data_IF_656120608155
#
_entry.id   IF_656120608155
#
_cell.length_a   1.000
_cell.length_b   1.000
_cell.length_c   1.000
_cell.angle_alpha   90.00
_cell.angle_beta   90.00
_cell.angle_gamma   90.00
#
_symmetry.space_group_name_H-M   'P 1'
#
loop_
_entity.id
_entity.type
_entity.pdbx_description
1 polymer ?
#
# COMPACT_ATOMS: atom_id res chain seq x y z
N UNK A 1 -5.88 -4.57 11.45
CA UNK A 1 -7.14 -3.66 10.98
C UNK A 1 -7.44 -3.12 9.66
N UNK A 2 -7.09 -2.31 9.36
CA UNK A 2 -7.22 -1.62 8.26
C UNK A 2 -7.64 -2.13 6.99
N UNK A 3 -6.66 -3.33 6.52
CA UNK A 3 -7.05 -3.96 5.06
C UNK A 3 -8.36 -4.63 5.53
N UNK A 4 -8.81 -5.08 6.70
CA UNK A 4 -10.24 -5.71 6.78
C UNK A 4 -11.27 -4.90 6.19
N UNK A 5 -11.30 -4.52 7.16
CA UNK A 5 -12.12 -3.02 6.56
C UNK A 5 -12.78 -2.78 5.31
N UNK A 6 -11.27 -1.90 4.82
CA UNK A 6 -10.86 -1.56 3.25
C UNK A 6 -11.25 -2.33 2.45
N UNK A 7 -10.79 -3.75 2.59
CA UNK A 7 -11.19 -4.54 1.31
C UNK A 7 -12.98 -4.96 1.62
N UNK A 8 -13.29 -5.01 2.73
CA UNK A 8 -15.18 -5.19 2.38
C UNK A 8 -15.70 -3.71 2.17
N UNK A 9 -15.18 -2.56 2.20
CA UNK A 9 -15.96 -1.38 1.33
C UNK A 9 -15.59 -1.58 -0.08
N UNK A 10 -14.60 -2.69 -0.60
CA UNK A 10 -13.79 -1.88 -1.72
C UNK A 10 -14.46 -3.64 -2.41
N UNK A 11 -14.89 -4.62 -2.08
CA UNK A 11 -15.69 -5.14 -2.40
C UNK A 11 -17.11 -5.42 -2.45
N UNK A 12 -17.77 -4.29 -1.37
CA UNK A 12 -19.06 -3.87 -1.77
C UNK A 12 -19.05 -2.76 -2.85
N UNK A 13 -17.87 -1.64 -3.49
CA UNK A 13 -17.98 -1.22 -4.09
C UNK A 13 -17.85 -1.65 -5.63
N UNK A 14 -16.77 -3.04 -5.70
CA UNK A 14 -17.25 -4.10 -6.70
C UNK A 14 -18.82 -4.40 -7.23
N UNK A 15 -19.28 -4.81 -6.30
CA UNK A 15 -20.45 -5.62 -6.56
C UNK A 15 -21.22 -4.36 -6.86
N UNK A 16 -21.35 -2.70 -6.74
CA UNK A 16 -22.57 -1.93 -7.06
C UNK A 16 -22.58 -1.81 -8.70
N UNK A 17 -23.50 -1.70 -9.13
CA UNK A 17 -23.99 -2.01 -10.71
C UNK A 17 -23.92 -0.66 -11.87
N UNK A 18 -23.70 0.37 -10.90
CA UNK A 18 -23.68 1.78 -11.28
C UNK A 18 -22.45 2.01 -11.40
N UNK A 19 -21.90 3.06 -12.35
CA UNK A 19 -20.33 3.37 -12.09
C UNK A 19 -19.81 4.38 -10.97
N UNK A 20 -18.85 3.10 -10.11
CA UNK A 20 -18.07 4.08 -9.19
C UNK A 20 -16.66 4.93 -9.88
N UNK A 21 -16.70 6.09 -9.42
CA UNK A 21 -15.43 6.76 -9.27
C UNK A 21 -14.98 7.22 -8.04
N UNK A 22 -13.51 7.19 -7.90
CA UNK A 22 -13.18 7.59 -6.81
C UNK A 22 -11.97 9.03 -6.73
N UNK A 23 -12.54 9.87 -6.65
CA UNK A 23 -11.76 11.04 -6.23
C UNK A 23 -10.80 11.27 -5.33
N UNK A 24 -9.83 11.31 -6.14
CA UNK A 24 -7.87 11.50 -4.92
C UNK A 24 -7.42 12.97 -5.21
N UNK A 25 -7.70 14.31 -4.16
CA UNK A 25 -7.16 15.01 -4.87
C UNK A 25 -6.23 15.48 -3.99
N UNK A 26 -5.03 14.66 -2.79
CA UNK A 26 -4.06 14.08 -2.87
C UNK A 26 -3.65 12.75 -2.17
N UNK A 27 -3.82 12.22 -1.85
CA UNK A 27 -3.15 10.84 -1.55
C UNK A 27 -4.41 9.82 -1.10
N UNK A 28 -4.09 8.84 -1.71
CA UNK A 28 -4.54 7.76 -1.27
C UNK A 28 -3.53 6.51 -0.82
N UNK A 29 -3.61 5.94 0.43
CA UNK A 29 -2.51 5.21 0.37
C UNK A 29 -2.55 4.00 1.55
N UNK A 30 -2.47 2.69 1.41
CA UNK A 30 -3.12 1.29 1.93
C UNK A 30 -4.64 1.43 1.79
N UNK A 31 -5.12 1.22 2.53
CA UNK A 31 -6.60 0.45 2.30
C UNK A 31 -7.48 1.96 1.78
N UNK A 32 -7.07 3.01 1.59
CA UNK A 32 -7.25 3.85 0.42
C UNK A 32 -7.47 3.89 -0.99
N UNK A 33 -5.51 2.99 -1.17
CA UNK A 33 -5.21 2.52 -2.88
C UNK A 33 -6.14 1.51 -3.49
N UNK A 34 -6.70 0.57 -2.02
CA UNK A 34 -7.26 -0.86 -1.93
C UNK A 34 -8.87 -0.42 -2.00
N UNK A 35 -9.47 0.79 -1.96
CA UNK A 35 -10.76 0.90 -2.42
C UNK A 35 -11.00 1.40 -3.69
N UNK A 36 -9.78 2.35 -4.00
CA UNK A 36 -9.42 2.85 -5.07
C UNK A 36 -9.65 2.21 -6.66
N UNK A 37 -8.84 0.52 -6.18
CA UNK A 37 -8.90 -0.22 -6.73
C UNK A 37 -10.16 -1.10 -7.34
N UNK A 38 -11.27 -0.82 -6.70
CA UNK A 38 -12.42 -1.12 -6.86
C UNK A 38 -13.59 -0.21 -7.61
N UNK A 39 -12.65 0.83 -8.07
CA UNK A 39 -13.90 1.90 -8.81
C UNK A 39 -13.70 1.34 -10.56
N UNK A 40 -14.68 2.19 -11.36
CA UNK A 40 -14.89 1.83 -12.62
C UNK A 40 -13.55 3.34 -13.02
N UNK A 41 -13.00 3.83 -12.31
CA UNK A 41 -12.23 5.73 -12.60
C UNK A 41 -11.44 5.62 -11.40
N UNK A 42 -10.67 6.29 -11.55
CA UNK A 42 -10.09 6.53 -10.63
C UNK A 42 -9.71 8.47 -10.76
N UNK A 43 -10.32 9.37 -10.08
CA UNK A 43 -9.80 10.78 -10.32
C UNK A 43 -8.66 11.46 -9.75
N UNK A 44 -7.28 11.68 -10.58
CA UNK A 44 -6.03 11.94 -9.20
C UNK A 44 -6.06 13.22 -9.62
N UNK A 45 -5.78 14.29 -8.64
CA UNK A 45 -4.86 15.11 -8.69
C UNK A 45 -3.30 14.93 -9.67
N UNK A 46 -3.23 16.01 -10.04
CA UNK A 46 -2.22 15.40 -11.30
C UNK A 46 -0.95 15.39 -10.16
N UNK A 47 -0.78 16.26 -9.04
CA UNK A 47 0.18 15.60 -8.02
C UNK A 47 0.31 14.63 -7.19
N UNK A 48 -1.46 14.34 -7.29
CA UNK A 48 -1.78 13.27 -6.15
C UNK A 48 -0.94 11.79 -6.09
N UNK A 49 -1.28 10.73 -5.10
CA UNK A 49 -0.21 10.22 -5.13
C UNK A 49 -1.11 8.39 -4.33
N UNK A 50 -1.29 7.41 -5.23
CA UNK A 50 -1.53 6.58 -4.20
C UNK A 50 -0.62 5.70 -3.86
N UNK A 51 -0.59 4.66 -2.54
CA UNK A 51 0.42 3.94 -2.03
C UNK A 51 0.21 2.69 -2.52
N UNK A 52 1.62 1.79 -2.12
CA UNK A 52 1.57 -0.02 -2.17
C UNK A 52 0.63 -0.52 -1.69
N UNK A 53 0.34 -2.00 -1.16
CA UNK A 53 -0.10 -2.24 -0.67
C UNK A 53 0.17 -3.42 -0.37
N UNK A 54 1.62 -3.32 0.99
CA UNK A 54 2.32 -4.08 1.10
C UNK A 54 1.85 -4.60 2.76
N UNK A 55 2.00 -5.48 3.10
CA UNK A 55 1.62 -5.94 4.36
C UNK A 55 2.88 -5.91 5.14
N UNK A 56 2.72 -4.79 6.34
CA UNK A 56 3.45 -4.47 7.58
C UNK A 56 3.11 -5.76 8.76
N UNK A 57 4.21 -6.21 8.94
CA UNK A 57 3.86 -7.23 10.66
C UNK A 57 4.59 -6.41 11.59
N UNK A 58 4.30 -5.69 12.69
CA UNK A 58 4.62 -5.19 13.71
C UNK A 58 5.49 -3.91 13.14
N UNK A 59 6.96 -3.84 12.75
CA UNK A 59 7.74 -2.29 12.47
C UNK A 59 8.26 -3.28 11.10
N UNK A 60 8.15 -4.35 10.71
CA UNK A 60 8.80 -4.64 9.12
C UNK A 60 7.71 -5.11 8.20
N UNK A 61 8.15 -4.93 6.92
CA UNK A 61 7.33 -5.06 5.76
C UNK A 61 7.51 -6.52 5.80
N UNK A 62 6.03 -6.99 5.05
CA UNK A 62 6.14 -8.67 5.27
C UNK A 62 7.07 -9.25 4.43
N UNK A 63 7.51 -8.83 3.36
CA UNK A 63 8.35 -8.97 1.89
C UNK A 63 9.77 -8.98 2.78
N UNK A 64 10.16 -7.87 3.49
CA UNK A 64 11.71 -8.24 4.02
C UNK A 64 11.86 -9.21 5.21
N UNK A 65 10.68 -9.50 6.04
CA UNK A 65 10.94 -10.92 6.41
C UNK A 65 11.07 -11.68 5.66
N UNK A 66 10.56 -12.08 5.10
CA UNK A 66 10.85 -13.50 3.81
C UNK A 66 12.06 -13.40 3.48
N UNK A 67 12.56 -11.93 3.37
CA UNK A 67 13.71 -12.55 2.41
C UNK A 67 15.38 -12.78 3.83
N UNK A 68 14.75 -12.57 5.14
CA UNK A 68 15.74 -13.64 6.45
C UNK A 68 15.65 -14.74 5.90
N UNK A 69 14.58 -15.54 5.13
CA UNK A 69 14.70 -16.74 5.08
C UNK A 69 15.27 -17.17 3.98
N UNK A 70 16.06 -16.29 2.83
CA UNK A 70 16.59 -16.51 2.12
C UNK A 70 18.43 -16.11 1.84
N UNK A 71 18.65 -15.28 3.19
CA UNK A 71 19.89 -14.70 3.16
C UNK A 71 20.38 -15.48 4.36
N UNK A 72 19.80 -16.42 5.47
CA UNK A 72 20.39 -17.28 6.68
C UNK A 72 20.29 -18.06 6.73
N UNK A 73 20.92 -18.99 7.35
CA UNK A 73 20.54 -20.70 7.37
C UNK A 73 19.56 -20.95 8.25
N UNK A 74 18.93 -22.18 8.05
CA UNK A 74 17.65 -22.26 9.15
C UNK A 74 18.24 -22.18 10.86
N UNK A 75 19.29 -22.92 11.16
CA UNK A 75 20.20 -22.41 12.06
C UNK A 75 20.12 -21.52 13.02
N UNK A 76 20.40 -20.00 12.26
CA UNK A 76 20.84 -18.99 12.71
C UNK A 76 19.05 -17.82 12.74
N UNK A 77 18.56 -18.49 12.47
CA UNK A 77 17.42 -17.39 12.24
C UNK A 77 16.46 -17.61 14.01
N UNK A 78 16.08 -16.83 14.30
CA UNK A 78 15.14 -16.74 15.77
C UNK A 78 13.75 -17.39 15.49
N UNK A 79 13.39 -18.15 16.48
CA UNK A 79 11.61 -18.80 16.16
C UNK A 79 11.24 -18.10 15.90
N UNK A 80 10.92 -16.59 16.55
CA UNK A 80 9.55 -15.44 16.18
C UNK A 80 9.86 -14.86 14.85
N UNK A 81 11.29 -15.26 14.36
CA UNK A 81 11.28 -14.67 12.97
C UNK A 81 10.73 -15.51 11.67
N UNK A 82 10.60 -17.07 11.98
CA UNK A 82 9.79 -18.18 11.42
C UNK A 82 8.56 -17.96 11.63
N UNK A 83 8.37 -17.96 12.75
CA UNK A 83 6.38 -17.18 12.90
C UNK A 83 6.06 -16.33 12.06
N UNK A 84 7.06 -15.38 12.36
CA UNK A 84 6.70 -13.79 11.62
C UNK A 84 6.84 -14.14 10.12
N UNK A 85 7.93 -15.00 9.48
CA UNK A 85 7.88 -15.51 8.29
C UNK A 85 6.20 -15.99 7.21
N UNK A 86 6.31 -17.08 8.11
CA UNK A 86 5.10 -18.00 7.95
C UNK A 86 3.70 -16.91 7.61
N UNK A 87 3.52 -15.75 9.31
CA UNK A 87 2.40 -15.34 8.93
C UNK A 87 2.42 -14.07 7.90
N UNK A 88 3.97 -13.47 7.25
CA UNK A 88 4.11 -12.38 6.21
C UNK A 88 3.60 -13.42 4.85
N UNK A 89 4.17 -14.44 4.65
CA UNK A 89 3.94 -15.54 3.17
C UNK A 89 2.48 -15.19 3.17
N UNK A 90 1.53 -15.61 4.07
CA UNK A 90 -0.22 -15.70 4.25
C UNK A 90 -0.38 -14.32 4.59
N UNK A 91 -0.19 -13.03 4.99
CA UNK A 91 -0.60 -12.02 4.78
C UNK A 91 -0.51 -11.27 2.93
N UNK A 92 0.80 -11.62 2.14
CA UNK A 92 0.87 -10.88 1.11
C UNK A 92 0.09 -12.17 0.20
N UNK A 93 -0.05 -13.31 0.32
CA UNK A 93 -1.24 -13.98 -0.49
C UNK A 93 -2.64 -13.73 -0.19
N UNK A 94 -2.86 -13.63 0.87
CA UNK A 94 -4.08 -13.20 1.14
C UNK A 94 -4.64 -11.24 0.64
N UNK A 95 -4.19 -10.45 0.56
CA UNK A 95 -3.96 -9.26 -0.17
C UNK A 95 -3.59 -9.35 -1.51
N UNK A 96 -2.62 -10.18 -1.99
CA UNK A 96 -2.76 -10.37 -3.18
C UNK A 96 -4.08 -11.16 -3.82
N UNK A 97 -4.47 -11.74 -3.16
CA UNK A 97 -5.72 -12.76 -3.85
C UNK A 97 -6.86 -11.55 -4.10
N UNK A 98 -6.98 -10.94 -3.08
CA UNK A 98 -8.12 -9.68 -2.90
C UNK A 98 -7.81 -8.76 -4.25
N UNK A 99 -6.49 -8.21 -4.03
CA UNK A 99 -6.13 -7.06 -5.12
C UNK A 99 -6.30 -7.76 -6.39
N UNK A 100 -5.97 -8.71 -6.85
CA UNK A 100 -6.28 -9.44 -8.21
C UNK A 100 -7.64 -9.83 -8.28
N UNK A 101 -8.54 -10.24 -7.19
CA UNK A 101 -9.83 -10.12 -7.57
C UNK A 101 -10.65 -8.72 -7.98
N UNK A 102 -9.78 -7.76 -7.49
CA UNK A 102 -10.58 -6.08 -7.69
C UNK A 102 -10.19 -6.29 -9.06
N UNK A 103 -8.76 -6.17 -9.39
CA UNK A 103 -8.70 -5.82 -10.31
C UNK A 103 -8.88 -6.59 -11.72
N UNK A 104 -9.59 -8.20 -11.75
CA UNK A 104 -10.19 -8.94 -12.66
C UNK A 104 -10.77 -9.00 -13.30
N UNK A 105 -11.79 -7.82 -12.79
CA UNK A 105 -13.40 -6.99 -13.62
C UNK A 105 -12.76 -6.05 -14.57
N UNK A 106 -11.86 -5.24 -14.49
CA UNK A 106 -11.38 -4.10 -15.48
C UNK A 106 -10.40 -4.55 -16.32
N UNK A 107 -10.07 -5.63 -15.78
CA UNK A 107 -8.09 -5.65 -16.47
C UNK A 107 -8.25 -7.55 -16.88
N UNK A 108 -7.09 -7.70 -18.22
CA UNK A 108 -6.87 -8.77 -18.47
C UNK A 108 -6.56 -10.06 -16.96
N UNK A 109 -6.53 -10.93 -16.78
CA UNK A 109 -5.86 -11.99 -15.87
C UNK A 109 -4.99 -12.01 -15.50
N UNK A 110 -3.89 -11.83 -16.53
CA UNK A 110 -2.58 -12.04 -16.48
C UNK A 110 -1.85 -10.83 -16.19
N UNK A 111 -2.69 -9.51 -16.66
CA UNK A 111 -1.74 -8.15 -16.00
C UNK A 111 -2.66 -7.82 -14.72
N UNK A 112 -3.79 -8.46 -14.27
CA UNK A 112 -4.23 -8.25 -12.53
C UNK A 112 -3.58 -9.05 -11.82
N UNK A 113 -2.80 -9.96 -12.33
CA UNK A 113 -1.60 -10.98 -11.57
C UNK A 113 -0.67 -10.15 -11.42
N UNK A 114 -0.11 -9.83 -12.10
CA UNK A 114 1.61 -9.09 -12.45
C UNK A 114 0.73 -7.88 -11.71
N UNK A 115 0.14 -7.35 -11.50
CA UNK A 115 -0.21 -5.82 -10.75
C UNK A 115 -0.36 -5.79 -9.47
N UNK A 116 -1.30 -7.11 -9.40
CA UNK A 116 -1.57 -8.10 -7.84
C UNK A 116 -0.10 -8.36 -7.17
N UNK A 117 0.72 -8.45 -7.93
CA UNK A 117 2.00 -8.98 -7.61
C UNK A 117 3.01 -7.78 -7.14
N UNK A 118 3.10 -6.72 -8.05
CA UNK A 118 3.65 -5.55 -8.08
C UNK A 118 3.52 -5.09 -6.95
N UNK A 119 2.27 -4.91 -6.45
CA UNK A 119 1.73 -3.84 -5.66
C UNK A 119 1.88 -4.51 -3.98
N UNK A 120 2.02 -5.92 -3.52
CA UNK A 120 1.99 -6.87 -2.66
C UNK A 120 2.64 -7.05 -2.27
N UNK A 121 4.08 -7.07 -3.21
CA UNK A 121 5.56 -7.89 -2.92
C UNK A 121 6.48 -7.28 -2.61
N UNK A 122 6.20 -6.20 -1.62
CA UNK A 122 7.55 -4.92 -1.50
C UNK A 122 8.13 -4.58 -2.84
N UNK A 123 7.95 -4.55 -3.73
CA UNK A 123 8.51 -3.39 -4.95
C UNK A 123 9.09 -2.19 -4.69
N UNK A 124 8.31 -1.90 -3.89
CA UNK A 124 8.46 -0.62 -3.18
C UNK A 124 7.99 -0.51 -1.44
N UNK A 125 8.94 0.61 -0.95
CA UNK A 125 8.71 0.92 0.41
C UNK A 125 7.14 1.37 0.39
N UNK A 126 6.99 1.08 1.44
CA UNK A 126 5.56 1.48 2.29
C UNK A 126 4.83 2.93 1.96
N UNK A 127 5.88 3.81 2.01
CA UNK A 127 5.69 5.44 1.70
C UNK A 127 5.66 5.75 0.26
N UNK A 128 6.24 4.71 -0.69
CA UNK A 128 6.30 5.31 -2.21
C UNK A 128 5.20 5.80 -2.67
N UNK A 129 5.15 6.94 -3.30
CA UNK A 129 3.70 7.77 -3.74
C UNK A 129 3.91 7.16 -5.09
N UNK A 130 2.75 6.21 -5.54
CA UNK A 130 2.52 6.09 -7.54
C UNK A 130 1.62 7.32 -7.80
N UNK A 131 2.24 8.22 -8.67
CA UNK A 131 1.70 9.22 -9.12
C UNK A 131 0.61 9.03 -10.21
N UNK A 132 0.18 9.84 -10.54
CA UNK A 132 -1.11 9.72 -11.51
C UNK A 132 -0.34 8.69 -12.85
N UNK A 133 0.83 9.49 -13.40
CA UNK A 133 0.62 9.26 -14.86
C UNK A 133 1.94 7.71 -14.67
N UNK A 134 2.11 7.53 -13.31
CA UNK A 134 2.72 5.92 -12.74
C UNK A 134 1.51 5.32 -12.94
N UNK A 135 0.34 5.14 -11.95
CA UNK A 135 -0.63 4.60 -12.03
C UNK A 135 -1.21 3.95 -13.43
N UNK A 136 -1.50 4.89 -14.40
CA UNK A 136 -1.77 4.81 -15.62
C UNK A 136 -1.09 4.19 -16.40
N UNK A 137 0.40 4.32 -16.02
CA UNK A 137 1.43 3.35 -16.82
C UNK A 137 0.93 1.36 -16.42
N UNK A 138 0.76 1.32 -15.12
CA UNK A 138 0.35 0.24 -14.61
C UNK A 138 -0.66 -0.57 -14.77
N UNK A 139 -2.01 0.48 -15.36
CA UNK A 139 -2.44 0.35 -16.86
C UNK A 139 -4.39 0.32 -15.66
N UNK A 140 -4.15 0.85 -14.59
CA UNK A 140 -5.23 1.38 -14.09
C UNK A 140 -6.08 2.59 -14.75
N UNK A 141 -7.48 3.19 -14.10
CA UNK A 141 -8.46 3.65 -15.08
C UNK A 141 -8.25 5.10 -14.75
N UNK A 142 -7.09 5.79 -14.92
CA UNK A 142 -7.12 7.30 -13.77
C UNK A 142 -7.35 7.92 -14.87
N UNK A 143 -7.65 9.17 -15.02
CA UNK A 143 -8.37 10.38 -15.43
C UNK A 143 -7.34 11.47 -14.19
N UNK A 144 -7.08 12.51 -14.59
CA UNK A 144 -6.54 13.63 -13.82
C UNK A 144 -7.90 15.08 -14.14
N UNK A 145 -8.84 14.68 -14.87
CA UNK A 145 -9.68 16.03 -14.64
C UNK A 145 -10.73 15.96 -13.50
N UNK A 146 -10.31 16.78 -12.46
CA UNK A 146 -10.91 16.83 -11.38
C UNK A 146 -11.62 17.78 -11.65
N UNK A 147 -12.39 17.52 -10.84
CA UNK A 147 -13.82 19.00 -10.66
C UNK A 147 -13.55 20.09 -9.71
N UNK A 148 -13.82 21.16 -9.93
CA UNK A 148 -13.31 22.58 -8.71
C UNK A 148 -14.14 22.47 -7.97
N UNK A 149 -15.32 21.38 -7.67
CA UNK A 149 -16.13 21.04 -6.55
C UNK A 149 -15.31 20.23 -5.64
N UNK A 150 -15.04 19.81 -5.69
CA UNK A 150 -14.11 18.83 -5.52
C UNK A 150 -12.66 19.45 -4.08
N UNK A 151 -12.33 20.19 -4.85
CA UNK A 151 -11.11 21.19 -4.50
C UNK A 151 -11.83 22.61 -3.06
N UNK A 152 -13.53 22.55 -3.56
CA UNK A 152 -14.21 23.58 -3.04
C UNK A 152 -14.67 22.76 -1.79
N UNK A 153 -14.98 21.78 -1.61
CA UNK A 153 -15.33 20.55 -0.96
C UNK A 153 -14.20 20.47 0.12
N UNK A 154 -12.89 19.93 -0.14
CA UNK A 154 -12.18 19.67 0.45
C UNK A 154 -11.40 20.90 1.64
N UNK A 155 -11.80 22.21 0.52
CA UNK A 155 -11.27 23.72 1.68
C UNK A 155 -11.94 23.77 2.47
N UNK A 156 -13.41 23.53 2.53
CA UNK A 156 -14.26 22.97 4.16
C UNK A 156 -13.74 22.85 4.87
N UNK A 157 -12.39 21.94 5.27
CA UNK A 157 -11.90 20.69 5.67
C UNK A 157 -10.62 20.54 5.96
N UNK A 158 -9.79 21.76 6.37
CA UNK A 158 -8.62 22.10 6.36
C UNK A 158 -8.11 20.96 7.36
N UNK A 159 -7.04 20.17 6.66
CA UNK A 159 -6.31 19.05 7.44
C UNK A 159 -5.74 19.64 8.49
N UNK A 160 -5.48 19.36 9.97
CA UNK A 160 -4.78 19.95 11.26
C UNK A 160 -3.57 19.50 10.69
N UNK A 161 -2.44 20.45 10.67
CA UNK A 161 -1.51 20.56 10.21
C UNK A 161 -0.12 19.27 11.09
N UNK A 162 -0.67 18.52 10.95
CA UNK A 162 0.56 17.58 11.72
C UNK A 162 2.14 18.10 11.30
N UNK A 163 2.71 18.56 12.40
CA UNK A 163 4.25 18.84 11.71
C UNK A 163 4.71 17.72 12.27
N UNK A 164 4.83 16.79 10.75
CA UNK A 164 6.02 16.18 10.54
C UNK A 164 6.97 16.68 10.30
N UNK A 165 8.29 16.57 10.93
CA UNK A 165 9.66 17.08 10.61
C UNK A 165 9.95 16.89 9.13
N UNK A 166 10.75 17.66 8.11
CA UNK A 166 10.82 17.68 6.88
C UNK A 166 11.49 16.56 6.91
N UNK A 167 12.45 15.87 7.46
CA UNK A 167 13.33 14.68 7.19
C UNK A 167 13.12 14.17 8.69
N UNK A 168 12.40 12.72 8.28
CA UNK A 168 12.41 11.67 9.28
C UNK A 168 14.00 11.09 9.84
N UNK A 169 14.44 11.24 10.45
CA UNK A 169 15.88 10.82 11.14
C UNK A 169 15.68 9.77 12.16
N UNK A 170 15.87 8.87 11.33
CA UNK A 170 15.86 7.64 12.05
C UNK A 170 16.75 7.39 12.72
N UNK A 171 17.03 7.85 14.23
CA UNK A 171 18.39 7.59 14.94
C UNK A 171 18.63 6.27 15.30
N UNK A 172 19.06 5.70 14.21
CA UNK A 172 19.58 3.83 15.06
C UNK A 172 20.18 3.61 16.64
N UNK A 173 19.92 3.61 17.31
CA UNK A 173 21.05 3.30 18.54
C UNK A 173 22.21 2.80 18.30
N UNK A 174 23.51 3.66 18.78
CA UNK A 174 24.56 3.29 18.53
C UNK A 174 24.80 2.44 19.76
N UNK A 175 24.81 0.96 19.34
CA UNK A 175 25.48 0.11 20.42
C UNK A 175 26.78 0.94 21.33
N UNK A 176 25.99 1.15 22.58
CA UNK A 176 27.35 1.36 23.12
C UNK A 176 28.54 0.83 23.37
N UNK A 177 29.89 1.33 22.78
CA UNK A 177 30.85 0.82 23.08
C UNK A 177 30.94 -0.30 24.70
N UNK A 178 31.38 -1.01 25.21
CA UNK A 178 31.37 -1.67 26.17
C UNK A 178 32.81 -1.21 27.02
N UNK A 179 33.19 -0.10 27.02
CA UNK A 179 34.30 0.14 28.13
C UNK A 179 34.47 -0.60 29.09
N UNK A 180 36.01 -1.29 28.80
CA UNK A 180 36.20 -1.94 29.69
C UNK A 180 36.98 -1.28 31.19
N UNK A 181 36.67 -1.36 32.33
CA UNK A 181 37.26 -1.13 33.10
C UNK A 181 37.42 -2.55 34.12
N UNK A 182 38.52 -3.26 34.19
CA UNK A 182 39.52 -3.34 35.16
C UNK A 182 38.83 -3.86 36.74
#
# INVERSE_FOLDING_TARGET
GLVLAAGQIAHALRRHRAKVTVFVPHYAMSGGTLISLAANEIVMDANAVLGPLDPQLGEAPAASILSVLERKKPEDIEDKTFIMADISRKAILQLRKTVQELLGERMAQDAATALADKLTTGTWTHDYGIGAEEAKQLGLPISTDMPEEVYDFMALFPQPTRTRPAVEYLPMPYRGARQGRQ
#
